data_IF_313881185339
#
_entry.id   IF_313881185339
#
_cell.length_a   1.000
_cell.length_b   1.000
_cell.length_c   1.000
_cell.angle_alpha   90.00
_cell.angle_beta   90.00
_cell.angle_gamma   90.00
#
_symmetry.space_group_name_H-M   'P 1'
#
loop_
_entity.id
_entity.type
_entity.pdbx_description
1 polymer ?
#
# COMPACT_ATOMS: atom_id res chain seq x y z
N UNK A 1 15.25 -4.08 8.53
CA UNK A 1 14.31 -4.43 7.56
C UNK A 1 14.91 -4.15 6.25
N UNK A 2 15.18 -2.69 5.80
CA UNK A 2 15.52 -2.70 4.09
C UNK A 2 17.14 -2.95 4.37
N UNK A 3 18.11 -3.85 4.99
CA UNK A 3 19.26 -4.18 4.70
C UNK A 3 18.75 -5.87 4.39
N UNK A 4 18.21 -6.41 4.96
CA UNK A 4 17.37 -7.82 5.14
C UNK A 4 15.96 -8.25 5.06
N UNK A 5 15.42 -7.56 4.31
CA UNK A 5 14.35 -8.45 3.80
C UNK A 5 13.59 -9.26 3.78
N UNK A 6 13.26 -9.81 5.27
CA UNK A 6 12.43 -11.28 5.51
C UNK A 6 10.99 -11.21 5.26
N UNK A 7 10.25 -12.28 4.53
CA UNK A 7 8.65 -12.05 4.69
C UNK A 7 8.36 -12.24 6.44
N UNK A 8 8.88 -12.58 7.43
CA UNK A 8 8.67 -12.60 8.51
C UNK A 8 8.53 -11.60 9.30
N UNK A 9 9.75 -10.26 8.82
CA UNK A 9 9.84 -9.13 9.61
C UNK A 9 9.25 -8.15 8.46
N UNK A 10 8.47 -8.54 7.19
CA UNK A 10 7.76 -7.63 6.54
C UNK A 10 6.15 -7.65 7.72
N UNK A 11 5.80 -8.84 7.84
CA UNK A 11 4.09 -8.63 8.25
C UNK A 11 4.18 -7.97 9.97
N UNK A 12 5.54 -8.14 10.54
CA UNK A 12 5.58 -7.63 11.51
C UNK A 12 5.85 -6.24 11.71
N UNK A 13 6.39 -5.07 10.46
CA UNK A 13 6.42 -4.10 10.07
C UNK A 13 5.35 -3.57 10.01
N UNK A 14 4.53 -4.35 9.20
CA UNK A 14 3.34 -4.01 8.81
C UNK A 14 2.19 -3.72 10.02
N UNK A 15 2.23 -4.23 10.85
CA UNK A 15 1.51 -4.77 12.24
C UNK A 15 1.67 -3.15 12.94
N UNK A 16 3.06 -2.90 13.30
CA UNK A 16 3.48 -1.78 13.97
C UNK A 16 2.82 -0.01 13.14
N UNK A 17 3.03 -0.66 11.70
CA UNK A 17 2.70 0.73 10.65
C UNK A 17 1.37 0.85 11.00
N UNK A 18 0.65 0.10 10.63
CA UNK A 18 -1.24 0.17 11.29
C UNK A 18 -1.36 0.23 12.29
N UNK A 19 -1.07 0.17 13.47
CA UNK A 19 -0.96 0.52 14.81
C UNK A 19 -0.60 2.09 15.14
N UNK A 20 0.53 2.52 14.50
CA UNK A 20 0.88 3.88 14.15
C UNK A 20 0.57 4.62 13.51
N UNK A 21 -0.56 4.06 13.25
CA UNK A 21 -1.44 4.64 11.99
C UNK A 21 -2.64 5.55 13.05
N UNK A 22 -3.33 4.11 13.61
CA UNK A 22 -4.50 4.28 14.32
C UNK A 22 -4.50 5.18 15.46
N UNK A 23 -2.90 5.34 15.78
CA UNK A 23 -2.61 5.81 17.25
C UNK A 23 -2.07 7.60 16.27
N UNK A 24 -2.29 7.54 14.92
CA UNK A 24 -2.29 9.04 14.64
C UNK A 24 -0.74 9.82 14.39
N UNK A 25 -0.08 8.53 14.56
CA UNK A 25 1.78 9.10 15.05
C UNK A 25 2.15 9.43 13.27
N UNK A 26 1.48 8.35 12.43
CA UNK A 26 1.51 8.52 10.80
C UNK A 26 -0.14 9.12 10.39
N UNK A 27 -0.15 9.69 9.18
CA UNK A 27 -1.16 9.66 8.49
C UNK A 27 -1.25 8.12 7.94
N UNK A 28 -2.71 8.38 7.50
CA UNK A 28 -2.85 7.09 6.85
C UNK A 28 -2.31 6.62 5.90
N UNK A 29 -2.03 8.09 4.90
CA UNK A 29 -1.74 8.12 3.54
C UNK A 29 0.34 7.53 3.73
N UNK A 30 0.58 7.93 4.85
CA UNK A 30 1.93 7.54 4.82
C UNK A 30 2.46 6.37 5.73
N UNK A 31 1.38 5.72 6.06
CA UNK A 31 1.42 4.22 6.30
C UNK A 31 1.39 3.40 5.16
N UNK A 32 0.22 3.48 4.31
CA UNK A 32 0.07 3.07 2.73
C UNK A 32 1.71 3.08 2.45
N UNK A 33 1.77 4.69 1.97
CA UNK A 33 3.38 4.56 1.20
C UNK A 33 4.44 3.61 1.88
N UNK A 34 4.44 3.84 3.14
CA UNK A 34 5.64 2.90 3.55
C UNK A 34 5.84 1.58 3.52
N UNK A 35 4.48 0.53 3.52
CA UNK A 35 3.99 -0.54 2.91
C UNK A 35 4.21 -0.67 1.94
N UNK A 36 3.92 0.16 0.56
CA UNK A 36 4.15 -0.38 -0.80
C UNK A 36 5.41 -0.05 -0.68
N UNK A 37 6.42 0.67 -0.78
CA UNK A 37 7.68 0.72 -0.74
C UNK A 37 8.75 -0.40 -0.13
N UNK A 38 8.18 -1.03 1.29
CA UNK A 38 8.48 -2.15 1.92
C UNK A 38 8.26 -3.33 1.10
N UNK A 39 7.07 -3.42 0.71
CA UNK A 39 6.96 -4.99 -0.48
C UNK A 39 7.72 -4.54 -1.64
N UNK A 40 8.08 -3.60 -2.41
CA UNK A 40 9.00 -3.39 -3.60
C UNK A 40 10.14 -4.34 -3.07
N UNK A 41 10.40 -4.09 -2.06
CA UNK A 41 11.97 -4.85 -1.40
C UNK A 41 12.19 -6.11 -1.60
N UNK A 42 11.26 -7.05 -1.17
CA UNK A 42 11.01 -8.84 -1.37
C UNK A 42 11.10 -9.03 -2.77
N UNK A 43 11.69 -7.94 -3.51
CA UNK A 43 11.59 -8.87 -5.00
C UNK A 43 10.23 -8.75 -5.54
N UNK A 44 10.18 -8.89 -6.83
CA UNK A 44 9.19 -9.64 -7.63
C UNK A 44 9.09 -10.69 -7.79
N UNK A 45 8.91 -11.78 -7.13
CA UNK A 45 8.64 -12.86 -7.39
C UNK A 45 7.59 -13.19 -8.30
N UNK A 46 7.51 -13.76 -10.13
CA UNK A 46 6.81 -13.58 -10.73
C UNK A 46 5.26 -14.49 -10.36
N UNK A 47 4.32 -13.67 -10.24
CA UNK A 47 2.93 -13.84 -10.20
C UNK A 47 2.44 -14.15 -11.09
N UNK A 48 2.85 -15.12 -11.98
CA UNK A 48 1.72 -15.79 -12.84
C UNK A 48 0.98 -16.67 -11.65
N UNK A 49 -0.32 -16.20 -11.64
CA UNK A 49 -1.05 -17.12 -11.30
C UNK A 49 -1.41 -16.56 -9.34
N UNK A 50 -2.82 -16.32 -8.82
CA UNK A 50 -3.59 -16.74 -7.73
C UNK A 50 -3.26 -15.09 -6.88
N UNK A 51 -3.91 -13.91 -7.19
CA UNK A 51 -5.42 -14.42 -6.75
C UNK A 51 -6.41 -13.43 -7.41
N UNK A 52 -7.29 -13.45 -8.26
CA UNK A 52 -8.17 -12.13 -8.46
C UNK A 52 -9.42 -12.28 -7.27
N UNK A 53 -9.41 -11.48 -6.56
CA UNK A 53 -10.80 -11.28 -5.98
C UNK A 53 -11.12 -9.59 -5.90
N UNK A 54 -11.59 -9.33 -6.78
CA UNK A 54 -12.79 -8.67 -6.15
C UNK A 54 -12.57 -7.15 -5.80
N UNK A 55 -11.58 -6.23 -7.03
CA UNK A 55 -11.71 -4.70 -6.64
C UNK A 55 -13.17 -4.48 -7.09
N UNK A 56 -13.79 -4.07 -6.68
CA UNK A 56 -15.28 -3.67 -7.40
C UNK A 56 -14.81 -2.17 -8.04
N UNK A 57 -15.13 -2.03 -9.50
CA UNK A 57 -15.02 -0.81 -10.15
C UNK A 57 -15.17 0.81 -9.47
N UNK A 58 -14.57 1.08 -8.68
CA UNK A 58 -14.96 2.43 -8.06
C UNK A 58 -14.84 3.25 -9.03
N UNK A 59 -15.67 3.72 -9.52
CA UNK A 59 -16.73 5.07 -10.58
C UNK A 59 -15.66 5.99 -10.01
N UNK A 60 -15.12 6.29 -11.35
CA UNK A 60 -14.04 7.31 -11.26
C UNK A 60 -15.24 8.54 -11.30
N UNK A 61 -15.73 9.46 -11.12
CA UNK A 61 -16.18 10.38 -11.15
C UNK A 61 -15.28 11.51 -11.88
N UNK A 62 -15.84 11.55 -13.32
CA UNK A 62 -15.35 12.77 -14.17
C UNK A 62 -14.44 14.14 -13.21
N UNK A 63 -13.28 14.38 -12.80
CA UNK A 63 -13.41 15.38 -12.61
C UNK A 63 -13.58 16.49 -13.44
N UNK A 64 -14.39 17.45 -12.53
CA UNK A 64 -15.16 18.30 -13.75
C UNK A 64 -13.98 19.57 -13.92
N UNK A 65 -13.24 19.75 -15.67
CA UNK A 65 -12.77 20.76 -15.60
C UNK A 65 -13.64 21.64 -15.75
N UNK A 66 -12.90 22.79 -14.91
CA UNK A 66 -14.41 23.66 -15.42
C UNK A 66 -13.67 24.89 -16.62
N UNK A 67 -14.35 24.78 -18.02
CA UNK A 67 -14.05 25.33 -19.27
C UNK A 67 -15.05 26.62 -19.32
N UNK A 68 -13.58 27.14 -19.35
CA UNK A 68 -13.89 28.95 -19.47
C UNK A 68 -15.31 29.56 -20.39
N UNK A 69 -16.14 30.00 -19.38
CA UNK A 69 -16.65 31.71 -20.58
C UNK A 69 -15.92 32.70 -20.54
#
# INVERSE_FOLDING_TARGET
>A
FKKNPTPSLLSKVFKVLDTAAKKNIFHANKAARLKSNLSKLLGKKPIAATVKAKTSPKKKSPRKTQSVV
#
